data_IF_996714885752
#
_entry.id   IF_996714885752
#
_cell.length_a   1.000
_cell.length_b   1.000
_cell.length_c   1.000
_cell.angle_alpha   90.00
_cell.angle_beta   90.00
_cell.angle_gamma   90.00
#
_symmetry.space_group_name_H-M   'P 1'
#
loop_
_entity.id
_entity.type
_entity.pdbx_description
1 polymer ?
#
# COMPACT_ATOMS: atom_id res chain seq x y z
N UNK A 1 -13.74 -8.12 -7.09
CA UNK A 1 -14.61 -7.91 -5.64
C UNK A 1 -14.54 -6.88 -5.24
N UNK A 2 -15.77 -6.18 -4.24
CA UNK A 2 -16.15 -4.98 -3.61
C UNK A 2 -16.92 -4.30 -4.48
N UNK A 3 -17.81 -3.72 -3.77
CA UNK A 3 -18.69 -2.64 -4.68
C UNK A 3 -18.78 -1.22 -3.64
N UNK A 4 -17.83 -0.85 -3.04
CA UNK A 4 -17.59 0.30 -2.21
C UNK A 4 -17.01 1.64 -3.07
N UNK A 5 -17.15 2.71 -2.62
CA UNK A 5 -16.35 3.63 -3.43
C UNK A 5 -14.95 3.67 -3.75
N UNK A 6 -14.20 2.98 -3.55
CA UNK A 6 -12.85 2.85 -3.99
C UNK A 6 -12.48 1.34 -5.30
N UNK A 7 -13.58 0.61 -4.94
CA UNK A 7 -14.11 -0.07 -6.56
C UNK A 7 -14.61 0.19 -7.27
N UNK A 8 -15.83 0.90 -7.28
CA UNK A 8 -16.80 2.10 -8.53
C UNK A 8 -15.62 3.07 -8.98
N UNK A 9 -15.00 3.83 -7.80
CA UNK A 9 -14.01 4.84 -8.60
C UNK A 9 -12.75 3.74 -9.65
N UNK A 10 -12.22 3.15 -9.21
CA UNK A 10 -11.00 1.98 -10.07
C UNK A 10 -12.28 1.87 -11.28
N UNK A 11 -12.88 1.18 -11.20
CA UNK A 11 -13.91 0.63 -12.40
C UNK A 11 -14.40 2.16 -12.94
N UNK A 12 -14.72 3.10 -13.11
CA UNK A 12 -15.09 4.65 -13.35
C UNK A 12 -13.95 5.09 -14.14
N UNK A 13 -12.42 4.44 -13.86
CA UNK A 13 -11.23 5.09 -14.46
C UNK A 13 -10.83 3.74 -15.45
N UNK A 14 -10.92 2.39 -15.09
CA UNK A 14 -10.86 1.50 -16.18
C UNK A 14 -12.06 1.51 -17.57
N UNK A 15 -12.93 2.16 -17.02
CA UNK A 15 -13.91 2.62 -18.73
C UNK A 15 -13.14 3.87 -19.37
N UNK A 16 -12.83 4.56 -18.57
CA UNK A 16 -11.96 5.83 -19.18
C UNK A 16 -10.81 5.44 -19.91
N UNK A 17 -9.84 4.49 -19.10
CA UNK A 17 -9.16 3.89 -20.46
C UNK A 17 -9.49 3.06 -21.34
N UNK A 18 -10.67 2.77 -21.46
CA UNK A 18 -11.22 2.24 -22.74
C UNK A 18 -11.45 0.83 -22.13
N UNK A 19 -11.76 0.33 -21.26
CA UNK A 19 -12.54 -1.14 -21.20
C UNK A 19 -13.86 -1.05 -21.19
N UNK A 20 -14.27 -1.70 -21.82
CA UNK A 20 -15.97 -2.02 -22.51
C UNK A 20 -16.65 -2.04 -21.08
N UNK A 21 -17.63 -1.59 -20.30
CA UNK A 21 -18.51 -1.61 -18.92
C UNK A 21 -18.76 -3.58 -18.86
N UNK A 22 -19.57 -4.20 -20.05
CA UNK A 22 -19.61 -5.30 -20.47
C UNK A 22 -18.37 -6.29 -19.92
N UNK A 23 -17.28 -6.05 -19.94
CA UNK A 23 -16.23 -6.90 -19.42
C UNK A 23 -16.48 -6.67 -18.23
N UNK A 24 -16.86 -6.29 -17.22
CA UNK A 24 -16.61 -5.27 -15.82
C UNK A 24 -17.78 -5.82 -15.29
N UNK A 25 -17.06 -7.13 -14.47
CA UNK A 25 -18.19 -7.81 -13.41
C UNK A 25 -17.90 -7.65 -12.21
N UNK A 26 -18.81 -6.98 -11.64
CA UNK A 26 -18.87 -6.72 -10.14
C UNK A 26 -19.60 -7.39 -9.21
N UNK A 27 -18.78 -7.82 -7.85
CA UNK A 27 -19.16 -8.76 -6.85
C UNK A 27 -19.45 -8.08 -5.54
N UNK A 28 -20.29 -8.15 -4.54
CA UNK A 28 -20.58 -7.44 -3.29
C UNK A 28 -20.83 -8.81 -2.05
N UNK A 29 -21.36 -8.29 -1.21
CA UNK A 29 -22.14 -8.73 -0.27
C UNK A 29 -22.90 -9.71 -0.21
N UNK A 30 -24.25 -9.65 -1.44
CA UNK A 30 -25.02 -9.71 -1.57
C UNK A 30 -25.00 -10.44 -3.34
N UNK A 31 -23.76 -10.92 -3.96
CA UNK A 31 -23.29 -11.61 -4.88
C UNK A 31 -23.31 -10.72 -6.07
N UNK A 32 -23.07 -11.17 -7.04
CA UNK A 32 -22.86 -10.43 -8.58
C UNK A 32 -24.12 -9.35 -8.54
N UNK A 33 -23.44 -7.53 -9.35
CA UNK A 33 -24.55 -7.02 -9.29
C UNK A 33 -24.78 -7.35 -11.25
N UNK A 34 -26.32 -7.85 -11.15
CA UNK A 34 -27.04 -8.20 -11.86
C UNK A 34 -28.47 -7.32 -12.34
N UNK A 35 -28.87 -7.35 -14.02
CA UNK A 35 -29.62 -6.50 -13.95
C UNK A 35 -31.15 -7.14 -13.34
N UNK A 36 -31.73 -6.18 -12.79
CA UNK A 36 -32.70 -6.30 -11.79
C UNK A 36 -32.71 -6.53 -10.44
N UNK A 37 -31.47 -6.89 -9.86
CA UNK A 37 -30.94 -6.82 -8.53
C UNK A 37 -31.26 -5.63 -7.91
N UNK A 38 -32.09 -6.05 -6.51
CA UNK A 38 -32.34 -4.77 -5.76
C UNK A 38 -31.67 -5.05 -4.36
N UNK A 39 -31.62 -5.90 -4.21
CA UNK A 39 -30.60 -5.60 -2.53
C UNK A 39 -29.30 -5.09 -2.98
N UNK A 40 -28.92 -4.28 -1.69
CA UNK A 40 -27.74 -3.35 -1.30
C UNK A 40 -27.38 -2.96 -2.89
N UNK A 41 -28.55 -2.38 -4.08
CA UNK A 41 -27.96 -1.51 -5.00
C UNK A 41 -28.03 -0.21 -4.95
N UNK A 42 -27.43 0.79 -5.78
CA UNK A 42 -27.52 2.04 -5.71
C UNK A 42 -27.15 2.76 -7.14
N UNK A 43 -27.45 4.06 -7.56
CA UNK A 43 -27.46 3.78 -9.31
C UNK A 43 -25.45 4.22 -9.53
N UNK A 44 -25.06 4.61 -8.74
CA UNK A 44 -23.38 3.52 -9.54
C UNK A 44 -22.94 2.22 -9.97
N UNK A 45 -23.44 1.58 -8.90
CA UNK A 45 -23.53 0.12 -8.57
C UNK A 45 -24.21 -0.12 -10.39
N UNK A 46 -25.18 -0.05 -10.10
CA UNK A 46 -26.42 0.07 -11.44
C UNK A 46 -25.84 -0.16 -13.01
N UNK A 47 -24.45 0.97 -13.12
CA UNK A 47 -23.90 1.03 -14.27
C UNK A 47 -23.17 -0.33 -14.50
N UNK A 48 -23.16 -0.71 -13.52
CA UNK A 48 -21.77 -2.59 -14.07
C UNK A 48 -23.03 -3.51 -13.68
N UNK A 49 -23.91 -3.45 -14.05
CA UNK A 49 -25.28 -4.40 -13.71
C UNK A 49 -25.20 -5.10 -14.88
N UNK A 50 -24.99 -6.50 -15.18
CA UNK A 50 -24.90 -7.58 -15.85
C UNK A 50 -26.19 -8.19 -16.48
N UNK A 51 -26.19 -8.31 -17.48
CA UNK A 51 -27.15 -9.22 -17.83
C UNK A 51 -27.36 -10.81 -17.71
N UNK A 52 -27.47 -11.19 -16.73
CA UNK A 52 -26.79 -12.78 -16.36
C UNK A 52 -27.78 -13.12 -15.89
N UNK A 53 -27.76 -14.64 -15.62
CA UNK A 53 -27.78 -15.81 -14.83
C UNK A 53 -26.72 -16.59 -13.98
N UNK A 54 -26.17 -15.78 -13.68
CA UNK A 54 -24.47 -15.73 -12.70
C UNK A 54 -24.88 -15.09 -11.19
N UNK A 55 -24.42 -15.20 -9.99
CA UNK A 55 -24.92 -14.99 -9.05
C UNK A 55 -23.85 -14.66 -7.92
N UNK A 56 -22.88 -15.65 -7.85
CA UNK A 56 -21.58 -15.30 -7.24
C UNK A 56 -20.46 -14.96 -7.84
N UNK A 57 -19.02 -14.66 -6.87
CA UNK A 57 -17.80 -14.56 -6.98
C UNK A 57 -17.31 -15.40 -8.11
N UNK A 58 -17.61 -16.86 -7.89
CA UNK A 58 -17.16 -17.96 -8.44
C UNK A 58 -17.65 -18.14 -9.74
N UNK A 59 -18.71 -17.90 -10.00
CA UNK A 59 -19.57 -17.44 -11.57
C UNK A 59 -18.76 -16.69 -12.22
N UNK A 60 -18.79 -15.62 -11.88
CA UNK A 60 -18.08 -14.30 -12.55
C UNK A 60 -16.58 -14.42 -12.79
N UNK A 61 -16.04 -15.18 -11.57
CA UNK A 61 -14.65 -15.16 -11.60
C UNK A 61 -14.06 -16.01 -13.17
N UNK A 62 -15.07 -17.38 -13.32
CA UNK A 62 -14.58 -18.27 -14.03
C UNK A 62 -14.15 -17.60 -15.80
N UNK A 63 -13.22 -18.04 -16.32
CA UNK A 63 -12.51 -17.05 -17.49
C UNK A 63 -12.28 -15.75 -17.25
N UNK A 64 -12.19 -15.20 -16.25
CA UNK A 64 -11.78 -14.16 -16.06
C UNK A 64 -10.18 -13.72 -15.89
N UNK A 65 -10.35 -12.49 -16.74
CA UNK A 65 -8.50 -11.42 -17.36
C UNK A 65 -7.82 -11.37 -16.19
N UNK A 66 -8.72 -10.55 -15.14
CA UNK A 66 -8.14 -9.73 -14.41
C UNK A 66 -8.98 -10.25 -12.93
N UNK A 67 -8.64 -10.18 -12.23
CA UNK A 67 -9.81 -10.08 -10.55
C UNK A 67 -9.05 -8.72 -10.01
N UNK A 68 -10.37 -7.82 -9.49
CA UNK A 68 -9.54 -6.61 -8.63
C UNK A 68 -10.20 -7.01 -7.04
N UNK A 69 -9.61 -7.21 -6.45
CA UNK A 69 -10.10 -7.07 -5.20
C UNK A 69 -9.70 -6.33 -4.05
N UNK A 70 -11.10 -4.95 -3.62
CA UNK A 70 -10.95 -4.53 -3.08
C UNK A 70 -12.45 -4.46 -1.94
N UNK A 71 -12.15 -5.61 -1.44
CA UNK A 71 -13.18 -6.08 -0.11
C UNK A 71 -12.86 -6.60 0.88
N UNK A 72 -12.66 -7.67 1.28
CA UNK A 72 -12.38 -8.16 2.33
C UNK A 72 -11.64 -9.67 2.32
N UNK A 73 -11.04 -9.60 3.65
CA UNK A 73 -9.72 -10.88 3.35
C UNK A 73 -10.23 -12.50 3.08
N UNK A 74 -10.03 -13.00 2.52
CA UNK A 74 -10.03 -14.82 2.25
C UNK A 74 -11.39 -14.89 1.36
N UNK A 75 -11.62 -13.81 0.67
CA UNK A 75 -12.77 -13.90 -0.27
C UNK A 75 -12.53 -15.05 -1.51
N UNK A 76 -11.22 -14.63 -2.37
CA UNK A 76 -10.87 -15.11 -3.21
C UNK A 76 -10.19 -16.65 -2.67
N UNK A 77 -11.07 -17.50 -3.29
CA UNK A 77 -10.87 -19.20 -3.16
C UNK A 77 -9.53 -19.54 -4.24
N UNK A 78 -8.40 -21.06 -4.05
CA UNK A 78 -7.24 -21.20 -4.90
C UNK A 78 -8.30 -21.73 -5.95
N UNK A 79 -9.51 -22.47 -5.58
CA UNK A 79 -10.13 -23.36 -6.94
C UNK A 79 -10.84 -22.16 -7.74
N UNK A 80 -11.51 -20.87 -7.00
CA UNK A 80 -11.60 -19.93 -8.21
C UNK A 80 -10.61 -19.27 -9.36
N UNK A 81 -9.26 -19.28 -8.21
CA UNK A 81 -7.95 -18.83 -9.21
C UNK A 81 -7.68 -19.81 -10.18
N UNK A 82 -7.87 -21.19 -10.39
CA UNK A 82 -8.15 -22.24 -11.19
C UNK A 82 -8.60 -22.07 -12.33
N UNK A 83 -9.98 -21.25 -12.07
CA UNK A 83 -10.88 -21.04 -13.17
C UNK A 83 -10.64 -20.26 -14.20
N UNK A 84 -9.98 -19.03 -13.81
CA UNK A 84 -9.74 -18.20 -14.18
C UNK A 84 -8.91 -18.26 -15.61
N UNK A 85 -8.53 -17.24 -16.69
CA UNK A 85 -8.00 -17.45 -18.05
C UNK A 85 -6.63 -17.40 -18.04
N UNK A 86 -6.07 -17.63 -18.60
CA UNK A 86 -4.31 -18.05 -18.78
C UNK A 86 -3.53 -16.89 -18.54
N UNK A 87 -3.11 -17.10 -17.72
CA UNK A 87 -2.18 -15.70 -17.35
C UNK A 87 -2.90 -14.43 -16.87
N UNK A 88 -3.28 -14.65 -15.85
CA UNK A 88 -4.54 -13.91 -14.66
C UNK A 88 -3.93 -12.61 -14.35
N UNK A 89 -4.09 -11.61 -13.97
CA UNK A 89 -3.77 -10.68 -13.17
C UNK A 89 -4.39 -10.55 -12.11
N UNK A 90 -4.30 -10.95 -10.83
CA UNK A 90 -5.10 -11.16 -9.58
C UNK A 90 -4.33 -9.54 -8.65
N UNK A 91 -5.27 -8.34 -8.41
CA UNK A 91 -4.98 -7.57 -7.24
C UNK A 91 -5.67 -7.41 -6.47
N UNK A 92 -4.95 -8.43 -5.39
CA UNK A 92 -5.46 -8.61 -4.18
C UNK A 92 -5.65 -7.62 -3.04
N UNK A 93 -6.00 -6.49 -3.03
CA UNK A 93 -5.73 -5.30 -2.25
C UNK A 93 -6.90 -5.21 -0.71
N UNK A 94 -7.20 -5.79 -0.51
CA UNK A 94 -7.78 -5.87 1.04
C UNK A 94 -6.76 -5.54 2.07
N UNK A 95 -6.73 -4.72 3.20
CA UNK A 95 -5.95 -4.90 4.12
C UNK A 95 -6.49 -5.00 5.41
N UNK A 96 -5.80 -5.55 6.36
CA UNK A 96 -4.21 -5.62 6.37
C UNK A 96 -4.05 -7.25 5.71
N UNK A 97 -5.00 -8.33 5.71
CA UNK A 97 -4.92 -9.19 4.72
C UNK A 97 -5.27 -9.38 3.67
N UNK A 98 -5.02 -9.71 2.58
CA UNK A 98 -5.61 -9.75 1.14
C UNK A 98 -7.28 -10.73 0.77
N UNK A 99 -7.95 -10.69 -0.36
CA UNK A 99 -8.34 -11.29 -0.83
C UNK A 99 -8.15 -12.68 -0.56
N UNK A 100 -6.75 -13.21 -0.96
CA UNK A 100 -5.85 -14.49 -0.83
C UNK A 100 -4.45 -14.14 -1.02
N UNK A 101 -3.64 -14.83 -0.34
CA UNK A 101 -2.34 -14.87 -0.03
C UNK A 101 -1.37 -15.21 -1.91
N UNK A 102 -0.26 -15.04 -1.74
CA UNK A 102 0.38 -15.34 -2.87
C UNK A 102 0.96 -16.47 -2.90
N UNK A 103 0.87 -16.98 -1.83
CA UNK A 103 1.44 -18.28 -1.90
C UNK A 103 0.27 -19.16 -2.03
N UNK A 104 -0.88 -18.92 -1.77
CA UNK A 104 -1.98 -19.80 -2.23
C UNK A 104 -2.21 -19.44 -3.73
N UNK A 105 -1.99 -18.40 -4.35
CA UNK A 105 -2.08 -18.77 -5.61
C UNK A 105 -1.13 -19.48 -6.29
N UNK A 106 -0.04 -18.91 -5.88
CA UNK A 106 1.45 -20.05 -6.60
C UNK A 106 1.37 -21.12 -5.93
N UNK A 107 0.47 -21.56 -5.38
CA UNK A 107 0.18 -23.12 -4.82
C UNK A 107 -0.52 -23.70 -5.88
N UNK A 108 -1.41 -23.30 -6.82
CA UNK A 108 -2.30 -23.78 -7.52
C UNK A 108 -2.28 -22.99 -9.09
N UNK A 109 -1.66 -22.06 -9.51
CA UNK A 109 -0.98 -21.99 -10.84
C UNK A 109 0.77 -21.07 -10.59
N UNK A 110 1.16 -21.00 -11.52
CA UNK A 110 2.88 -20.39 -11.46
C UNK A 110 2.39 -19.15 -13.14
N UNK A 111 1.81 -19.23 -13.75
CA UNK A 111 1.60 -17.98 -15.03
C UNK A 111 0.33 -16.62 -14.45
N UNK A 112 0.59 -16.58 -13.02
CA UNK A 112 -0.35 -15.28 -12.79
C UNK A 112 0.51 -14.41 -12.22
N UNK A 113 -0.03 -13.30 -12.89
CA UNK A 113 0.52 -11.80 -12.12
C UNK A 113 -0.10 -11.43 -11.04
N UNK A 114 0.93 -11.30 -9.91
CA UNK A 114 -0.04 -10.79 -8.75
C UNK A 114 0.77 -9.46 -8.27
N UNK A 115 0.09 -9.09 -7.31
CA UNK A 115 0.40 -7.45 -6.78
C UNK A 115 -1.12 -7.64 -4.89
N UNK A 116 -0.27 -6.87 -4.67
CA UNK A 116 -1.23 -7.33 -3.10
C UNK A 116 -0.67 -5.56 -2.35
N UNK A 117 -1.54 -5.13 -1.24
CA UNK A 117 -0.87 -3.65 -0.56
C UNK A 117 0.21 -3.57 0.57
N UNK A 118 0.32 -5.19 0.31
CA UNK A 118 1.65 -5.30 1.23
C UNK A 118 3.15 -5.18 0.79
N UNK A 119 3.70 -4.99 1.56
CA UNK A 119 5.50 -4.25 1.27
C UNK A 119 5.93 -5.66 1.50
N UNK A 120 5.81 -6.69 2.05
CA UNK A 120 6.63 -7.64 2.17
C UNK A 120 6.11 -8.33 0.25
N UNK A 121 5.40 -8.28 -0.23
CA UNK A 121 5.32 -9.11 -1.76
C UNK A 121 5.69 -8.00 -2.81
N UNK A 122 6.02 -8.66 -4.17
CA UNK A 122 6.43 -7.66 -5.07
C UNK A 122 4.87 -6.90 -6.01
N UNK A 123 5.38 -5.95 -6.47
CA UNK A 123 3.92 -5.28 -7.39
C UNK A 123 3.43 -4.89 -6.28
N UNK A 124 4.13 -4.21 -4.66
CA UNK A 124 3.14 -3.42 -3.70
C UNK A 124 2.38 -2.24 -4.75
N UNK A 125 1.07 -2.41 -4.47
CA UNK A 125 -0.06 -1.41 -4.66
C UNK A 125 -0.16 -0.46 -3.10
N UNK A 126 0.25 1.23 -3.69
CA UNK A 126 0.01 1.93 -2.54
C UNK A 126 -0.17 3.22 -2.76
N UNK A 127 -1.41 3.93 -2.58
CA UNK A 127 -1.72 5.20 -2.59
C UNK A 127 -0.60 6.65 -2.39
N UNK A 128 0.63 6.19 -1.72
CA UNK A 128 1.46 6.77 -2.18
C UNK A 128 2.04 6.90 -3.31
N UNK A 129 2.13 5.86 -4.14
CA UNK A 129 2.80 6.07 -5.73
C UNK A 129 1.94 7.59 -6.29
N UNK A 130 0.73 7.39 -6.20
CA UNK A 130 -0.12 8.35 -6.86
C UNK A 130 -0.64 10.04 -5.64
N UNK A 131 -0.89 9.58 -4.68
CA UNK A 131 -1.62 10.53 -3.86
C UNK A 131 -1.06 12.06 -3.80
N UNK A 132 0.40 11.82 -3.42
CA UNK A 132 1.46 13.01 -2.85
C UNK A 132 1.53 13.82 -4.42
N UNK A 133 1.29 13.20 -5.19
CA UNK A 133 1.97 13.71 -6.63
C UNK A 133 0.92 14.51 -7.74
N UNK A 134 -0.22 13.29 -7.43
CA UNK A 134 -1.37 14.23 -8.48
C UNK A 134 -1.85 15.58 -7.48
N UNK A 135 -1.91 15.47 -6.26
CA UNK A 135 -1.96 17.09 -5.63
C UNK A 135 -1.12 17.94 -5.25
N UNK A 136 0.54 17.61 -5.93
CA UNK A 136 1.49 18.78 -6.20
C UNK A 136 1.18 18.97 -7.59
N UNK A 137 0.82 18.25 -8.71
CA UNK A 137 0.37 19.38 -10.08
C UNK A 137 -0.74 19.99 -9.68
N UNK A 138 -2.01 19.74 -9.26
CA UNK A 138 -3.38 20.19 -9.27
C UNK A 138 -3.31 21.57 -8.50
N UNK A 139 -2.33 21.59 -6.65
CA UNK A 139 -2.31 22.75 -6.49
C UNK A 139 -0.98 23.37 -6.66
N UNK A 140 -0.34 23.19 -7.50
CA UNK A 140 0.88 23.93 -8.22
C UNK A 140 0.47 24.66 -9.24
N UNK A 141 -0.44 24.24 -10.46
CA UNK A 141 -1.18 24.53 -11.38
C UNK A 141 -2.05 25.63 -11.26
N UNK A 142 -2.77 25.58 -9.80
CA UNK A 142 -4.08 25.90 -9.09
C UNK A 142 -5.32 25.77 -9.33
N UNK A 143 -5.17 24.27 -9.88
CA UNK A 143 -6.59 23.63 -10.65
C UNK A 143 -7.54 23.43 -9.34
N UNK A 144 -8.76 23.83 -10.25
CA UNK A 144 -10.63 23.82 -9.20
C UNK A 144 -11.01 22.53 -8.92
N UNK A 145 -10.44 21.93 -9.82
CA UNK A 145 -10.97 20.28 -9.77
C UNK A 145 -9.84 19.32 -10.36
N UNK A 146 -9.58 18.30 -10.02
CA UNK A 146 -9.11 17.42 -10.71
C UNK A 146 -10.43 16.28 -11.57
N UNK A 147 -9.85 16.64 -12.59
CA UNK A 147 -10.63 15.94 -13.88
C UNK A 147 -10.00 14.82 -14.12
N UNK A 148 -10.92 14.02 -15.13
CA UNK A 148 -10.69 12.80 -15.36
C UNK A 148 -9.34 12.67 -16.30
N UNK A 149 -8.80 13.80 -16.78
CA UNK A 149 -7.97 13.97 -17.94
C UNK A 149 -6.58 13.59 -17.04
N UNK A 150 -7.04 14.91 -15.75
CA UNK A 150 -5.28 14.55 -14.99
C UNK A 150 -5.44 13.42 -14.32
N UNK A 151 -6.50 12.59 -13.75
CA UNK A 151 -6.64 11.15 -13.53
C UNK A 151 -5.44 10.25 -14.42
N UNK A 152 -5.98 10.48 -15.55
CA UNK A 152 -5.61 9.38 -16.93
C UNK A 152 -3.88 9.83 -17.03
N UNK A 153 -3.39 11.10 -16.72
CA UNK A 153 -2.06 11.57 -17.15
C UNK A 153 -1.61 11.10 -15.74
N UNK A 154 -1.71 11.00 -15.03
CA UNK A 154 -1.07 10.31 -13.61
C UNK A 154 -1.18 8.62 -13.97
N UNK A 155 -1.76 8.09 -14.25
CA UNK A 155 -2.27 6.69 -14.53
C UNK A 155 -1.24 6.43 -15.59
N UNK A 156 -0.98 7.23 -16.54
CA UNK A 156 -0.11 7.01 -17.96
C UNK A 156 1.29 7.37 -17.28
N UNK A 157 1.88 8.36 -16.15
CA UNK A 157 3.40 8.63 -15.62
C UNK A 157 3.60 7.39 -15.18
N UNK A 158 2.49 6.69 -14.10
CA UNK A 158 3.09 5.93 -13.44
C UNK A 158 3.42 4.54 -13.84
N UNK A 159 2.54 4.43 -15.22
CA UNK A 159 2.54 3.32 -16.32
C UNK A 159 4.20 3.70 -17.06
N UNK A 160 4.51 4.33 -16.95
CA UNK A 160 5.71 4.59 -17.99
C UNK A 160 6.30 4.73 -17.23
N UNK A 161 6.76 5.19 -15.96
CA UNK A 161 8.01 4.99 -15.33
C UNK A 161 8.28 3.73 -14.77
N UNK A 162 7.26 2.59 -14.50
CA UNK A 162 7.27 1.24 -14.64
C UNK A 162 8.05 0.86 -15.63
N UNK A 163 8.03 1.21 -16.72
CA UNK A 163 8.38 1.22 -18.08
C UNK A 163 9.82 1.43 -18.04
N UNK A 164 10.25 2.61 -17.48
CA UNK A 164 11.17 3.06 -17.61
C UNK A 164 12.60 2.66 -17.15
N UNK A 165 14.34 2.72 -17.55
CA UNK A 165 15.12 2.26 -16.96
C UNK A 165 15.15 2.49 -15.70
N UNK A 166 15.91 1.29 -14.63
CA UNK A 166 16.33 2.53 -13.22
C UNK A 166 17.60 3.39 -13.53
N UNK A 167 17.38 4.32 -12.20
CA UNK A 167 18.43 5.46 -12.45
C UNK A 167 18.77 4.61 -11.23
N UNK A 168 20.61 4.72 -11.21
CA UNK A 168 21.18 4.49 -9.93
C UNK A 168 20.73 4.87 -8.98
N UNK A 169 20.09 5.89 -8.63
CA UNK A 169 19.28 6.41 -7.25
C UNK A 169 18.59 5.65 -6.99
N UNK A 170 17.53 5.07 -7.57
CA UNK A 170 16.98 4.16 -7.17
C UNK A 170 17.50 2.33 -6.74
N UNK A 171 18.17 2.13 -7.59
CA UNK A 171 19.18 1.14 -7.56
C UNK A 171 20.23 0.55 -6.13
N UNK A 172 20.22 2.29 -5.68
CA UNK A 172 20.89 2.55 -4.55
C UNK A 172 19.86 2.68 -3.44
N UNK A 173 18.55 3.19 -3.75
CA UNK A 173 17.67 2.84 -2.32
C UNK A 173 17.32 1.69 -2.05
N UNK A 174 17.29 0.65 -3.31
CA UNK A 174 16.83 -0.34 -2.95
C UNK A 174 17.23 -1.70 -3.32
N UNK A 175 18.91 -1.89 -2.44
CA UNK A 175 19.95 -2.54 -2.06
C UNK A 175 20.13 -3.19 -3.24
N UNK A 176 20.36 -2.39 -4.49
CA UNK A 176 20.92 -3.66 -5.27
C UNK A 176 20.34 -4.50 -6.11
N UNK A 177 18.96 -4.14 -6.56
CA UNK A 177 17.44 -5.04 -6.83
C UNK A 177 17.86 -4.47 -8.10
N UNK A 178 18.15 -5.47 -9.06
CA UNK A 178 17.88 -4.93 -10.46
C UNK A 178 16.08 -5.23 -11.09
N UNK A 179 15.73 -3.92 -10.75
CA UNK A 179 14.16 -4.08 -10.69
C UNK A 179 14.05 -3.84 -12.07
N UNK A 180 13.53 -4.57 -13.31
CA UNK A 180 13.38 -4.73 -14.59
C UNK A 180 11.66 -4.85 -15.06
N UNK A 181 10.96 -4.42 -15.60
CA UNK A 181 9.63 -3.87 -15.79
C UNK A 181 9.14 -5.63 -16.19
N UNK A 182 8.50 -6.25 -15.39
CA UNK A 182 8.25 -7.60 -15.45
C UNK A 182 6.79 -8.28 -14.64
N UNK A 183 6.84 -9.48 -14.11
CA UNK A 183 6.49 -10.46 -13.57
C UNK A 183 6.42 -9.77 -11.70
N UNK A 184 7.44 -9.36 -11.45
CA UNK A 184 7.91 -8.95 -10.23
C UNK A 184 7.90 -7.72 -10.19
N UNK A 185 7.63 -7.12 -11.16
CA UNK A 185 7.60 -5.19 -11.08
C UNK A 185 6.90 -4.64 -12.21
N UNK A 186 5.65 -4.60 -11.87
CA UNK A 186 4.30 -4.09 -12.73
C UNK A 186 4.26 -2.50 -12.26
N UNK A 187 4.63 -2.60 -11.00
CA UNK A 187 4.58 -0.91 -10.54
C UNK A 187 5.36 -0.14 -9.93
N UNK A 188 5.93 1.01 -9.75
CA UNK A 188 6.94 1.21 -9.29
C UNK A 188 7.25 1.54 -7.98
N UNK A 189 8.13 1.40 -7.54
CA UNK A 189 8.27 1.24 -5.90
C UNK A 189 7.58 2.61 -5.32
N UNK A 190 7.07 2.51 -4.05
CA UNK A 190 6.24 3.50 -3.37
C UNK A 190 7.23 4.94 -3.31
N UNK A 191 8.85 4.25 -2.73
CA UNK A 191 9.18 5.61 -2.64
C UNK A 191 10.25 6.07 -3.56
N UNK A 192 10.00 6.39 -4.90
CA UNK A 192 10.55 6.17 -6.35
C UNK A 192 10.64 7.73 -6.59
N UNK A 193 11.74 8.36 -6.18
CA UNK A 193 11.86 9.70 -6.14
C UNK A 193 11.28 10.28 -7.54
N UNK A 194 11.26 9.75 -8.48
CA UNK A 194 11.14 9.97 -10.00
C UNK A 194 9.42 9.93 -10.21
N UNK A 195 9.07 9.35 -9.36
CA UNK A 195 7.05 9.47 -9.25
C UNK A 195 7.05 11.06 -9.22
N UNK A 196 7.43 12.15 -8.36
CA UNK A 196 6.90 13.28 -8.16
C UNK A 196 7.86 14.01 -9.49
N UNK A 197 8.48 13.50 -10.35
CA UNK A 197 9.01 14.59 -11.44
C UNK A 197 8.57 13.39 -12.74
N UNK A 198 7.30 12.98 -12.57
CA UNK A 198 6.82 12.44 -13.90
C UNK A 198 4.97 12.68 -13.61
N UNK A 199 4.75 12.24 -12.26
CA UNK A 199 3.18 12.67 -12.48
C UNK A 199 3.28 14.19 -11.91
N UNK A 200 3.39 14.58 -11.20
CA UNK A 200 2.90 16.30 -10.98
C UNK A 200 2.88 17.16 -12.05
N UNK A 201 4.39 17.09 -13.22
CA UNK A 201 3.71 18.03 -14.42
C UNK A 201 3.05 17.54 -15.22
N UNK A 202 2.91 16.10 -15.58
CA UNK A 202 1.95 15.21 -16.40
C UNK A 202 -0.07 16.07 -15.70
N UNK A 203 0.17 16.33 -14.76
CA UNK A 203 -1.06 16.26 -13.94
C UNK A 203 -1.57 18.23 -14.22
N UNK A 204 -0.39 18.53 -14.13
CA UNK A 204 -0.43 20.15 -14.17
C UNK A 204 -1.03 20.60 -15.60
N UNK A 205 0.03 19.72 -17.02
CA UNK A 205 0.06 19.72 -18.27
C UNK A 205 -1.43 19.66 -18.62
N UNK A 206 -2.12 17.93 -17.82
CA UNK A 206 -3.46 17.65 -17.97
C UNK A 206 -4.41 19.12 -17.36
N UNK A 207 -4.34 20.02 -16.14
CA UNK A 207 -5.28 20.80 -15.89
C UNK A 207 -4.91 22.20 -16.78
N UNK A 208 -4.00 22.20 -17.53
CA UNK A 208 -4.01 23.44 -17.89
C UNK A 208 -5.14 23.32 -19.15
N UNK A 209 -4.57 21.75 -19.81
CA UNK A 209 -5.42 21.64 -20.98
C UNK A 209 -6.95 21.09 -21.13
N UNK A 210 -7.47 20.77 -19.66
CA UNK A 210 -8.68 20.78 -19.77
C UNK A 210 -9.41 22.53 -18.95
N UNK A 211 -8.61 23.51 -19.21
CA UNK A 211 -9.26 24.94 -19.05
C UNK A 211 -9.18 24.69 -17.35
N UNK A 212 -8.67 24.16 -16.37
CA UNK A 212 -8.97 24.03 -14.49
C UNK A 212 -7.72 24.58 -13.57
N UNK A 213 -6.76 24.95 -14.81
CA UNK A 213 -5.53 25.62 -13.93
C UNK A 213 -5.38 26.74 -14.05
N UNK A 214 -6.02 27.78 -12.66
CA UNK A 214 -6.10 29.35 -12.70
C UNK A 214 -4.55 29.95 -12.53
N UNK A 215 -3.50 28.95 -12.55
CA UNK A 215 -2.06 29.48 -12.74
C UNK A 215 -1.04 28.32 -13.69
N UNK A 216 -1.60 28.20 -14.92
CA UNK A 216 -0.51 27.45 -15.73
C UNK A 216 0.85 27.82 -15.92
N UNK A 217 1.39 26.99 -15.84
CA UNK A 217 2.83 26.88 -15.75
C UNK A 217 3.09 26.55 -17.14
N UNK A 218 3.93 28.65 -17.50
CA UNK A 218 4.19 28.60 -18.15
C UNK A 218 6.00 27.40 -18.68
N UNK A 219 6.93 27.73 -17.58
CA UNK A 219 7.98 26.84 -18.45
C UNK A 219 8.52 25.73 -17.26
N UNK A 220 7.59 24.46 -18.00
CA UNK A 220 7.66 23.21 -17.93
C UNK A 220 8.88 22.67 -17.13
N UNK A 221 10.26 22.80 -18.23
CA UNK A 221 11.61 22.29 -17.30
C UNK A 221 12.10 22.96 -16.04
N UNK A 222 11.85 24.51 -16.10
CA UNK A 222 11.92 25.17 -14.62
C UNK A 222 11.23 24.77 -13.85
N UNK A 223 10.06 24.34 -14.02
CA UNK A 223 9.08 23.48 -12.80
C UNK A 223 9.26 21.86 -12.58
N UNK A 224 9.96 21.21 -13.49
CA UNK A 224 11.06 20.20 -13.20
C UNK A 224 11.86 19.93 -12.16
N UNK A 225 13.01 21.27 -12.41
CA UNK A 225 13.63 21.69 -11.99
C UNK A 225 13.72 21.92 -10.39
N UNK A 226 12.72 22.94 -10.03
CA UNK A 226 12.00 22.61 -8.80
C UNK A 226 11.45 21.62 -8.08
N UNK A 227 10.82 20.56 -8.90
CA UNK A 227 10.87 19.21 -8.06
C UNK A 227 11.88 18.20 -8.06
N UNK A 228 12.48 18.71 -8.73
CA UNK A 228 13.81 17.95 -8.44
C UNK A 228 14.62 18.28 -6.98
N UNK A 229 14.73 19.95 -6.47
CA UNK A 229 15.09 20.40 -5.64
C UNK A 229 14.83 19.73 -4.43
N UNK A 230 13.20 19.04 -4.63
CA UNK A 230 12.56 19.03 -3.50
C UNK A 230 12.78 17.66 -2.99
N UNK A 231 12.80 16.53 -4.19
CA UNK A 231 13.32 15.17 -4.15
C UNK A 231 14.55 15.76 -3.49
N UNK A 232 15.37 15.68 -4.10
CA UNK A 232 16.64 16.05 -3.32
C UNK A 232 17.04 16.23 -1.75
N UNK A 233 16.28 17.60 -1.52
CA UNK A 233 16.36 18.58 -0.08
C UNK A 233 15.80 17.32 1.26
N UNK A 234 14.88 16.35 0.59
CA UNK A 234 14.44 15.66 1.96
C UNK A 234 15.19 14.36 1.62
N UNK A 235 15.67 13.62 0.59
CA UNK A 235 16.99 13.16 1.21
C UNK A 235 18.25 13.31 1.64
N UNK A 236 18.35 14.79 1.12
CA UNK A 236 19.54 15.24 1.79
C UNK A 236 19.47 15.83 3.32
N UNK A 237 18.39 15.75 4.07
CA UNK A 237 18.25 15.86 5.03
C UNK A 237 17.85 14.84 5.93
N UNK A 238 17.62 13.57 5.59
CA UNK A 238 17.25 12.60 6.20
C UNK A 238 18.56 11.83 6.25
N UNK A 239 19.28 11.44 4.99
CA UNK A 239 21.16 11.13 5.29
C UNK A 239 21.39 11.48 6.29
N UNK A 240 21.52 12.68 6.89
CA UNK A 240 22.27 13.02 8.10
C UNK A 240 22.05 12.40 9.17
N UNK A 241 20.74 12.43 9.04
CA UNK A 241 19.81 11.86 10.27
C UNK A 241 19.70 10.52 10.56
N UNK A 242 19.85 9.65 9.27
CA UNK A 242 20.03 8.09 9.48
C UNK A 242 21.65 7.73 9.65
N UNK A 243 22.31 8.72 9.16
CA UNK A 243 23.61 8.62 9.79
C UNK A 243 24.06 8.71 10.97
N UNK A 244 23.54 9.61 11.29
CA UNK A 244 23.64 9.97 13.06
C UNK A 244 23.08 8.94 13.97
N UNK A 245 21.80 8.23 13.68
CA UNK A 245 20.99 7.27 14.14
C UNK A 245 22.12 5.92 14.09
N UNK A 246 22.64 5.64 12.78
CA UNK A 246 23.33 5.13 12.70
C UNK A 246 24.63 4.82 13.73
N UNK A 247 25.17 5.84 13.57
CA UNK A 247 26.18 6.44 14.38
C UNK A 247 26.12 6.26 15.98
N UNK A 248 24.56 6.70 16.83
CA UNK A 248 23.97 6.62 17.80
C UNK A 248 23.82 4.63 17.99
N UNK A 249 23.95 4.26 17.40
CA UNK A 249 23.60 2.13 17.21
C UNK A 249 23.40 2.22 18.81
N UNK A 250 23.95 2.26 19.62
CA UNK A 250 23.50 1.89 20.94
C UNK A 250 22.19 2.48 22.03
N UNK A 251 21.52 3.31 21.11
CA UNK A 251 20.12 3.77 21.19
C UNK A 251 19.12 2.40 21.50
N UNK A 252 18.40 2.50 22.44
CA UNK A 252 17.51 1.50 22.50
C UNK A 252 16.30 1.93 22.46
N UNK A 253 15.44 1.72 21.89
CA UNK A 253 13.39 2.34 21.89
C UNK A 253 12.56 1.10 21.90
N UNK A 254 11.78 1.34 22.90
CA UNK A 254 10.50 0.45 23.33
C UNK A 254 9.67 0.29 22.66
N UNK A 255 8.81 -0.51 22.15
CA UNK A 255 7.87 -0.60 21.35
C UNK A 255 6.87 -1.25 22.25
N UNK A 256 6.03 -0.32 22.51
CA UNK A 256 4.52 -0.87 23.31
C UNK A 256 4.00 -1.99 23.13
N UNK A 257 3.66 -2.58 21.75
CA UNK A 257 2.63 -2.85 20.90
C UNK A 257 3.47 -4.14 20.45
N UNK A 258 4.81 -4.68 21.22
CA UNK A 258 5.81 -5.38 20.39
C UNK A 258 5.30 -6.85 19.68
N UNK A 259 4.08 -7.52 19.91
CA UNK A 259 3.12 -8.42 19.47
C UNK A 259 2.71 -8.16 18.15
N UNK A 260 2.51 -6.87 17.74
CA UNK A 260 2.00 -6.41 16.57
C UNK A 260 2.77 -6.50 15.27
N UNK A 261 2.20 -6.77 13.98
CA UNK A 261 2.89 -7.31 13.21
C UNK A 261 3.20 -6.31 12.15
N UNK A 262 3.09 -5.49 12.24
CA UNK A 262 3.62 -3.98 12.21
C UNK A 262 5.07 -3.25 12.77
N UNK A 263 4.60 -3.87 14.13
CA UNK A 263 5.68 -3.40 14.47
C UNK A 263 6.88 -4.56 14.63
N UNK A 264 6.51 -5.78 14.78
CA UNK A 264 7.34 -6.59 14.30
C UNK A 264 8.48 -6.61 13.17
N UNK A 265 7.74 -5.96 12.21
CA UNK A 265 8.08 -5.75 10.61
C UNK A 265 8.91 -4.42 10.89
N UNK A 266 8.38 -3.33 11.33
CA UNK A 266 9.80 -2.52 11.71
C UNK A 266 10.68 -2.45 12.13
N UNK A 267 10.55 -3.27 12.94
CA UNK A 267 11.69 -3.48 14.06
C UNK A 267 12.58 -4.90 13.22
N UNK A 268 12.41 -5.64 12.60
CA UNK A 268 13.27 -6.53 11.59
C UNK A 268 14.18 -5.04 10.07
N UNK A 269 13.52 -3.97 10.08
CA UNK A 269 14.15 -2.98 9.17
C UNK A 269 14.91 -2.25 10.25
N UNK A 270 14.63 -1.89 11.37
CA UNK A 270 15.11 -1.33 12.81
C UNK A 270 16.91 -1.40 13.07
N UNK A 271 16.70 -3.61 12.77
CA UNK A 271 18.20 -4.20 13.20
C UNK A 271 18.81 -4.05 11.75
N UNK A 272 18.01 -4.57 10.48
CA UNK A 272 18.38 -4.62 8.86
C UNK A 272 19.31 -3.43 8.87
N UNK A 273 19.05 -2.22 9.09
CA UNK A 273 19.69 -0.98 8.83
C UNK A 273 20.50 -0.46 10.46
N UNK A 274 20.54 -1.09 11.38
CA UNK A 274 21.41 -0.93 12.45
C UNK A 274 21.44 0.47 12.98
N UNK A 275 20.20 0.98 13.24
CA UNK A 275 19.47 2.38 13.54
C UNK A 275 19.15 2.59 15.30
N UNK A 276 18.64 1.34 15.83
CA UNK A 276 18.99 0.81 17.59
C UNK A 276 18.76 -0.32 17.72
N UNK A 277 18.92 -0.69 19.25
CA UNK A 277 18.81 -1.73 19.43
C UNK A 277 16.79 -1.54 20.34
N UNK A 278 15.94 -2.68 19.61
CA UNK A 278 14.76 -2.77 19.80
C UNK A 278 14.54 -3.25 21.34
N UNK A 279 13.39 -3.00 22.43
CA UNK A 279 13.15 -3.31 23.48
C UNK A 279 11.57 -3.25 22.71
N UNK A 280 10.90 -4.79 22.59
CA UNK A 280 9.75 -5.14 22.64
C UNK A 280 8.93 -5.48 23.92
N UNK A 281 8.04 -4.98 24.00
CA UNK A 281 7.05 -4.90 25.33
C UNK A 281 5.73 -6.00 24.85
N UNK A 282 5.43 -7.52 25.54
CA UNK A 282 4.77 -8.24 25.00
C UNK A 282 5.38 -9.47 25.55
N UNK A 283 4.37 -10.59 25.54
CA UNK A 283 4.46 -11.77 25.75
C UNK A 283 5.84 -12.89 24.69
N UNK A 284 7.28 -13.36 25.31
CA UNK A 284 7.74 -13.55 24.68
C UNK A 284 7.40 -14.80 23.44
N UNK A 285 6.66 -15.41 24.13
CA UNK A 285 5.44 -16.92 23.12
C UNK A 285 5.26 -16.66 22.17
N UNK A 286 4.49 -15.32 21.99
CA UNK A 286 3.27 -14.67 21.40
C UNK A 286 4.41 -14.45 20.19
N UNK A 287 5.42 -13.10 20.81
CA UNK A 287 6.18 -12.36 19.49
C UNK A 287 6.81 -13.74 19.22
N UNK A 288 7.90 -14.85 19.85
CA UNK A 288 8.68 -15.97 18.85
C UNK A 288 7.47 -16.67 17.70
N UNK A 289 6.33 -16.66 18.13
CA UNK A 289 5.60 -17.67 17.24
C UNK A 289 4.85 -16.22 16.22
N UNK A 290 5.03 -15.37 16.17
CA UNK A 290 4.29 -14.24 15.21
C UNK A 290 5.46 -14.14 14.38
N UNK A 291 6.47 -13.81 14.92
CA UNK A 291 8.71 -13.70 14.45
C UNK A 291 8.63 -14.89 13.35
N UNK A 292 8.24 -15.78 13.75
CA UNK A 292 8.17 -17.21 12.96
C UNK A 292 7.43 -17.10 11.81
N UNK A 293 5.55 -17.11 12.28
CA UNK A 293 4.74 -17.06 11.47
C UNK A 293 4.76 -15.94 9.88
N UNK A 294 5.71 -15.12 10.33
CA UNK A 294 5.45 -13.75 9.28
C UNK A 294 7.02 -14.10 8.59
N UNK A 295 8.00 -14.99 8.24
CA UNK A 295 8.84 -15.04 8.20
C UNK A 295 10.07 -13.60 8.55
N UNK A 296 9.79 -13.53 9.62
CA UNK A 296 11.07 -12.07 10.01
C UNK A 296 12.49 -13.31 10.92
N UNK A 297 13.45 -12.24 10.39
CA UNK A 297 14.49 -13.36 10.74
C UNK A 297 15.28 -12.73 12.27
N UNK A 298 14.43 -11.99 13.30
CA UNK A 298 14.44 -11.28 14.67
C UNK A 298 15.25 -12.86 15.07
N UNK A 299 16.23 -12.31 15.90
CA UNK A 299 16.31 -13.07 17.05
C UNK A 299 16.61 -12.70 18.49
N UNK A 300 15.75 -12.95 19.77
CA UNK A 300 15.41 -12.47 21.03
C UNK A 300 16.94 -12.43 21.16
N UNK A 301 17.71 -11.63 21.99
CA UNK A 301 18.56 -11.13 22.79
C UNK A 301 19.70 -11.15 21.84
N UNK A 302 19.89 -11.30 20.54
CA UNK A 302 20.83 -10.91 19.65
C UNK A 302 20.48 -9.44 19.14
N UNK A 303 18.95 -9.85 18.30
CA UNK A 303 18.51 -8.34 17.51
C UNK A 303 17.54 -7.75 18.37
N UNK A 304 16.86 -8.40 19.86
CA UNK A 304 15.52 -7.13 20.49
C UNK A 304 15.91 -7.36 21.94
N UNK A 305 15.35 -6.91 22.83
CA UNK A 305 15.38 -7.58 24.19
C UNK A 305 13.31 -7.83 24.26
N UNK A 306 13.03 -8.64 25.27
CA UNK A 306 11.46 -8.26 25.91
C UNK A 306 11.65 -7.97 27.16
N UNK A 307 10.87 -7.34 27.13
CA UNK A 307 9.88 -7.17 28.66
C UNK A 307 8.26 -7.65 28.53
N UNK A 308 8.05 -8.73 29.39
CA UNK A 308 7.25 -9.08 29.52
C UNK A 308 6.26 -8.73 30.94
N UNK A 309 5.54 -7.53 30.55
CA UNK A 309 4.87 -6.59 31.81
C UNK A 309 4.61 -7.71 32.84
N UNK A 310 3.82 -8.38 32.79
CA UNK A 310 3.25 -9.95 33.53
C UNK A 310 3.77 -10.31 34.82
N UNK A 311 5.26 -10.51 34.29
CA UNK A 311 6.56 -10.95 34.98
C UNK A 311 7.60 -10.01 35.34
N UNK A 312 7.40 -9.02 35.00
CA UNK A 312 8.94 -7.97 35.54
C UNK A 312 8.79 -7.49 36.73
N UNK A 313 10.06 -7.34 37.07
CA UNK A 313 9.88 -7.20 38.47
C UNK A 313 10.11 -5.84 38.62
N UNK A 314 9.96 -4.54 37.87
CA UNK A 314 9.58 -3.77 38.05
C UNK A 314 8.01 -3.16 38.10
N UNK A 315 7.30 -3.85 37.69
CA UNK A 315 6.28 -3.73 37.52
C UNK A 315 5.41 -2.99 38.13
N UNK A 316 5.62 -3.21 38.99
CA UNK A 316 5.24 -2.64 40.71
C UNK A 316 5.73 -0.99 40.40
N UNK A 317 7.15 -1.15 40.38
CA UNK A 317 7.50 0.49 40.35
C UNK A 317 7.06 1.17 39.15
N UNK A 318 6.84 0.73 38.13
CA UNK A 318 6.11 1.42 36.48
C UNK A 318 4.53 1.59 37.16
N UNK A 319 3.97 0.87 37.30
CA UNK A 319 2.53 1.38 37.34
C UNK A 319 1.93 2.39 38.86
N UNK A 320 2.71 2.36 39.70
CA UNK A 320 3.34 3.36 40.95
C UNK A 320 3.47 4.42 40.70
N UNK A 321 4.50 4.11 39.76
CA UNK A 321 4.96 5.70 38.93
C UNK A 321 4.30 6.75 38.18
N UNK A 322 3.15 5.56 37.09
CA UNK A 322 2.38 5.77 36.70
C UNK A 322 1.16 6.69 37.12
N UNK A 323 0.82 6.18 38.22
CA UNK A 323 -0.11 6.31 39.30
C UNK A 323 -0.17 7.93 39.47
N UNK A 324 1.32 7.90 40.17
CA UNK A 324 2.25 9.08 40.99
C UNK A 324 1.76 10.49 39.93
N UNK A 325 1.85 10.00 38.89
CA UNK A 325 2.16 10.86 37.70
C UNK A 325 0.62 11.42 37.10
N UNK A 326 0.07 10.45 37.69
CA UNK A 326 -1.64 10.84 36.37
C UNK A 326 -2.92 10.65 38.00
N UNK A 327 -2.71 10.55 39.13
CA UNK A 327 -3.65 10.50 40.63
C UNK A 327 -4.31 11.96 40.15
N UNK A 328 -3.88 13.33 39.37
CA UNK A 328 -4.96 14.14 39.86
C UNK A 328 -5.91 14.14 38.95
N UNK A 329 -5.57 13.63 37.34
CA UNK A 329 -6.25 13.17 36.16
C UNK A 329 -7.76 11.76 36.51
N UNK A 330 -7.67 11.97 38.10
CA UNK A 330 -8.56 10.24 38.41
C UNK A 330 -8.26 9.14 38.30
N UNK A 331 -7.11 8.66 38.16
CA UNK A 331 -6.13 7.18 37.59
C UNK A 331 -6.34 6.59 39.08
N UNK A 332 -6.98 5.59 39.45
CA UNK A 332 -6.56 5.00 40.81
C UNK A 332 -5.55 3.88 40.54
N UNK A 333 -5.38 3.10 41.68
CA UNK A 333 -3.90 2.54 41.45
C UNK A 333 -4.42 1.23 40.74
N UNK A 334 -5.71 1.20 41.04
CA UNK A 334 -6.40 -0.20 40.23
C UNK A 334 -6.38 0.37 38.61
N UNK A 335 -6.38 1.07 38.14
CA UNK A 335 -6.50 2.08 36.50
C UNK A 335 -5.14 1.56 36.29
N UNK A 336 -3.93 1.89 36.77
CA UNK A 336 -2.35 2.67 36.65
C UNK A 336 -1.87 0.92 36.23
#
# INVERSE_FOLDING_TARGET
SGAGAAALACLGLLVKLGVPRENIWVTDLAGLVWQGRTELMDPDKQEFAQVTDQRTLADAIAGADVFLGLSAADVLKPAMVKSMAARPIIFALANPTPEIMPEEIKAVRDDALIATGRTDYPNQVNNVLCFPYIFRGALDSGATTITDAMEVAAVHAIAELARAEQSEVVAAAYAGETLAFGPEYLIPKPFDPRLMMKIAPAVALAAAASGVAQRAIADMDAYREKLQGFVYASGNTMKPIFTMAKRAANKRVAYAEGEEERVLRAVQVVVDEGLARPTLIGRPEVIAQRVEKFGLRLKQGADYDVVNVEQDERYRDFFMSYHRMAERKGVTVSIA
#
